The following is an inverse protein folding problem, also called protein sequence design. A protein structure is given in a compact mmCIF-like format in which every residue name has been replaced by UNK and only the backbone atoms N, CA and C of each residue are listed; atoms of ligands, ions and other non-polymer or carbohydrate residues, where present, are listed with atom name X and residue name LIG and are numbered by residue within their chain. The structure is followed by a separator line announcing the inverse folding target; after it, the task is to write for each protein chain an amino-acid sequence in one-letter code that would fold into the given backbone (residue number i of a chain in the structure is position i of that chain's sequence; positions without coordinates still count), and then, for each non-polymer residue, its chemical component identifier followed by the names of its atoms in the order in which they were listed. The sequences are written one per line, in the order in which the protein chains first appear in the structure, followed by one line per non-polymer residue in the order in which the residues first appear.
data_IF_607195291772
#
_entry.id   IF_607195291772
#
_cell.length_a   1.000
_cell.length_b   1.000
_cell.length_c   1.000
_cell.angle_alpha   90.00
_cell.angle_beta   90.00
_cell.angle_gamma   90.00
#
_symmetry.space_group_name_H-M   'P 1'
#
loop_
_entity.id
_entity.type
_entity.pdbx_description
1 polymer ?
#
# COMPACT_ATOMS: atom_id res chain seq x y z
N UNK A 1 -0.53 -10.71 -2.07
CA UNK A 1 0.05 -9.13 -2.99
C UNK A 1 0.68 -8.33 -1.92
N UNK A 2 1.53 -7.66 -3.14
CA UNK A 2 2.46 -7.14 -3.12
C UNK A 2 1.99 -5.76 -2.19
N UNK A 3 2.85 -4.72 -2.19
CA UNK A 3 2.16 -3.29 -1.59
C UNK A 3 2.65 -2.49 -2.61
N UNK A 4 1.98 -1.20 -3.15
CA UNK A 4 2.59 0.13 -3.28
C UNK A 4 2.85 0.61 -2.74
N UNK A 5 4.21 1.33 -2.75
CA UNK A 5 5.07 2.18 -1.98
C UNK A 5 4.84 3.45 -1.96
N UNK A 6 5.30 4.00 -1.15
CA UNK A 6 5.19 5.68 -0.87
C UNK A 6 6.76 6.05 -1.84
N UNK A 7 6.60 7.22 -2.63
CA UNK A 7 8.26 7.86 -2.90
C UNK A 7 8.84 7.78 -1.76
N UNK A 8 8.43 8.49 -0.48
CA UNK A 8 9.97 9.19 0.81
C UNK A 8 10.47 7.65 1.08
N UNK A 9 10.28 6.37 0.86
CA UNK A 9 10.75 5.10 1.74
C UNK A 9 11.59 4.23 0.12
N UNK A 10 11.34 4.60 -1.02
CA UNK A 10 11.60 4.06 -2.23
C UNK A 10 13.43 4.44 -2.25
N UNK A 11 14.30 5.43 -2.06
CA UNK A 11 15.10 5.44 -1.32
C UNK A 11 15.78 4.31 -1.11
N UNK A 12 15.42 3.85 0.07
CA UNK A 12 16.14 3.16 0.80
C UNK A 12 16.31 1.63 0.04
N UNK A 13 15.57 1.18 -0.64
CA UNK A 13 15.67 -0.06 -1.76
C UNK A 13 14.06 -0.57 -1.63
N UNK A 14 12.88 -0.46 -1.30
CA UNK A 14 11.43 -0.84 -1.35
C UNK A 14 10.64 -0.35 -2.78
N UNK A 15 10.47 -1.41 -3.17
CA UNK A 15 9.62 -1.43 -5.03
C UNK A 15 8.34 -1.48 -4.69
N UNK A 16 7.49 -1.15 -5.83
CA UNK A 16 6.19 -1.44 -5.35
C UNK A 16 6.04 -3.27 -6.36
N UNK A 17 5.33 -3.42 -5.24
CA UNK A 17 4.82 -4.42 -5.39
C UNK A 17 5.64 -5.67 -4.46
N UNK A 18 6.36 -5.22 -3.97
CA UNK A 18 7.02 -5.77 -2.65
C UNK A 18 6.14 -6.41 -1.54
N UNK A 19 6.24 -7.82 -1.19
CA UNK A 19 5.77 -8.52 0.06
C UNK A 19 6.84 -8.57 1.12
N UNK A 20 6.16 -7.89 2.27
CA UNK A 20 7.15 -8.09 3.55
C UNK A 20 7.14 -9.25 3.99
N UNK A 21 7.96 -9.93 4.60
CA UNK A 21 8.46 -11.10 4.62
C UNK A 21 9.05 -10.84 6.14
N UNK A 22 9.88 -10.07 6.85
CA UNK A 22 10.16 -9.84 8.36
C UNK A 22 10.38 -8.90 8.23
N UNK A 23 10.22 -8.38 9.68
CA UNK A 23 10.60 -7.19 10.49
C UNK A 23 11.95 -8.18 11.76
N UNK A 24 12.71 -6.84 11.73
CA UNK A 24 13.72 -7.27 12.65
C UNK A 24 14.08 -8.66 12.85
N UNK A 25 13.66 -9.35 11.62
CA UNK A 25 14.12 -11.00 11.49
C UNK A 25 12.30 -11.86 12.12
N UNK A 26 11.52 -11.06 12.43
CA UNK A 26 10.12 -11.32 12.97
C UNK A 26 9.22 -11.42 11.82
N UNK A 27 8.40 -12.46 11.51
CA UNK A 27 7.42 -12.21 10.59
C UNK A 27 5.90 -11.91 11.43
N UNK A 28 5.67 -10.81 10.15
CA UNK A 28 3.89 -9.88 10.75
C UNK A 28 3.13 -10.73 10.57
N UNK A 29 2.22 -10.67 11.42
CA UNK A 29 0.80 -11.82 11.48
C UNK A 29 -0.15 -11.09 10.19
N UNK A 30 0.24 -9.57 10.47
CA UNK A 30 -1.18 -8.77 9.20
C UNK A 30 0.20 -8.23 8.87
N UNK A 31 1.02 -8.40 7.59
CA UNK A 31 1.76 -7.55 6.31
C UNK A 31 1.55 -5.84 6.13
N UNK A 32 0.48 -5.73 6.58
CA UNK A 32 -0.28 -4.16 6.73
C UNK A 32 0.68 -3.21 8.64
N UNK A 33 0.67 -4.33 9.42
CA UNK A 33 1.11 -3.45 10.12
C UNK A 33 2.71 -2.83 10.13
N UNK A 34 3.26 -3.67 9.18
CA UNK A 34 4.50 -2.57 8.69
C UNK A 34 4.72 -1.23 9.15
N UNK A 35 3.54 -0.52 8.43
CA UNK A 35 3.32 1.08 8.40
C UNK A 35 3.42 1.17 10.12
N UNK A 36 2.66 0.87 10.81
CA UNK A 36 2.56 1.02 12.16
C UNK A 36 4.10 0.65 12.52
N UNK A 37 5.18 -0.34 12.75
CA UNK A 37 6.08 -0.83 12.81
C UNK A 37 7.41 0.87 12.68
N UNK A 38 6.81 0.73 11.14
CA UNK A 38 7.92 2.04 10.57
C UNK A 38 7.85 3.07 11.26
N UNK A 39 6.77 3.56 11.69
CA UNK A 39 6.19 5.00 12.02
C UNK A 39 6.20 4.88 13.72
N UNK A 40 6.60 4.10 14.51
CA UNK A 40 6.25 4.06 15.62
C UNK A 40 7.58 3.45 16.81
N UNK A 41 7.94 2.31 16.09
CA UNK A 41 8.54 1.20 16.74
C UNK A 41 10.08 1.25 16.22
N UNK A 42 11.21 0.43 17.04
CA UNK A 42 12.59 0.78 16.39
C UNK A 42 12.30 -0.84 15.32
N UNK A 43 12.78 -0.12 14.09
CA UNK A 43 13.07 -0.95 13.00
C UNK A 43 14.32 -0.83 12.28
N UNK A 44 14.83 -1.85 12.37
CA UNK A 44 16.39 -1.96 12.03
C UNK A 44 16.61 -2.44 10.47
N UNK A 45 15.62 -3.08 10.45
CA UNK A 45 15.51 -4.01 8.78
C UNK A 45 13.84 -4.40 8.88
N UNK A 46 13.94 -4.71 7.11
CA UNK A 46 13.11 -5.08 7.23
C UNK A 46 13.22 -6.33 5.79
N UNK A 47 12.69 -7.61 6.04
CA UNK A 47 13.16 -8.63 4.57
C UNK A 47 11.66 -8.57 3.56
N UNK A 48 12.32 -8.23 2.55
CA UNK A 48 10.89 -8.27 1.38
C UNK A 48 11.52 -9.51 0.26
N UNK A 49 9.90 -9.92 -0.21
CA UNK A 49 10.39 -10.30 -2.01
C UNK A 49 9.68 -9.03 -2.72
N UNK A 50 10.60 -9.30 -3.68
CA UNK A 50 10.44 -8.27 -5.22
C UNK A 50 9.58 -9.12 -6.19
N UNK A 51 8.89 -8.25 -6.80
CA UNK A 51 7.92 -8.78 -7.91
C UNK A 51 8.86 -10.03 -8.61
N UNK A 52 10.26 -9.71 -8.93
CA UNK A 52 11.05 -11.24 -9.80
C UNK A 52 11.57 -11.92 -8.77
N UNK A 53 11.04 -12.56 -7.58
CA UNK A 53 11.17 -13.12 -6.67
C UNK A 53 12.31 -13.22 -5.68
N UNK A 54 13.45 -12.19 -5.80
CA UNK A 54 14.37 -12.23 -5.07
C UNK A 54 14.10 -11.56 -3.87
N UNK A 55 14.58 -11.85 -2.73
CA UNK A 55 14.67 -11.72 -1.15
C UNK A 55 15.91 -10.75 -1.03
N UNK A 56 15.52 -9.48 -0.15
CA UNK A 56 16.74 -8.08 0.20
C UNK A 56 16.10 -8.06 1.58
N UNK A 57 16.71 -7.67 2.10
CA UNK A 57 17.35 -7.20 3.87
C UNK A 57 17.69 -6.13 3.62
N UNK A 58 16.26 -4.77 3.48
CA UNK A 58 16.61 -3.63 3.58
C UNK A 58 16.55 -2.88 5.17
N UNK A 59 18.16 -2.29 5.17
CA UNK A 59 18.62 -1.42 6.21
C UNK A 59 17.45 -0.31 6.45
N UNK A 60 16.90 -0.35 7.92
CA UNK A 60 16.09 1.27 7.51
C UNK A 60 16.79 2.28 8.70
N UNK A 61 16.44 2.91 8.38
CA UNK A 61 17.46 4.31 9.15
C UNK A 61 16.49 4.52 10.44
N UNK A 62 17.02 4.64 11.91
CA UNK A 62 16.35 4.70 13.28
C UNK A 62 15.29 6.07 13.02
N UNK A 63 15.59 7.04 12.31
CA UNK A 63 14.59 8.28 12.17
C UNK A 63 13.45 7.87 11.10
N UNK A 64 13.56 6.76 10.70
CA UNK A 64 12.54 6.59 9.32
C UNK A 64 10.42 7.06 9.23
N UNK A 65 10.74 7.03 11.31
CA UNK A 65 9.47 7.58 11.38
C UNK A 65 8.95 8.71 11.17
N UNK A 66 9.99 9.97 11.79
CA UNK A 66 10.43 10.95 11.52
C UNK A 66 10.13 11.44 10.03
N UNK A 67 11.00 10.84 9.53
CA UNK A 67 11.17 11.21 7.94
C UNK A 67 9.47 10.69 7.26
N UNK A 68 8.86 9.75 7.76
CA UNK A 68 7.85 9.55 6.96
C UNK A 68 6.78 10.71 7.72
N UNK A 69 6.68 10.95 9.00
CA UNK A 69 5.75 12.00 8.94
C UNK A 69 6.08 13.70 8.60
N UNK A 70 7.58 14.33 8.73
CA UNK A 70 7.81 15.18 7.65
C UNK A 70 7.43 15.40 6.21
N UNK A 71 7.13 14.08 5.36
CA UNK A 71 6.88 14.11 4.45
C UNK A 71 5.29 13.77 4.14
N UNK A 72 4.75 13.63 4.97
CA UNK A 72 3.40 13.36 5.21
C UNK A 72 2.84 12.13 4.76
N UNK A 73 3.75 10.85 4.52
CA UNK A 73 3.43 9.83 4.90
C UNK A 73 3.04 8.91 5.58
N UNK A 74 2.02 9.04 6.75
CA UNK A 74 2.28 8.45 7.95
C UNK A 74 2.13 6.79 7.26
N UNK A 75 1.01 6.36 5.84
CA UNK A 75 1.34 5.48 5.59
C UNK A 75 2.09 5.48 4.90
N UNK A 76 3.02 4.59 4.49
CA UNK A 76 4.32 4.25 3.16
C UNK A 76 3.88 2.96 2.39
N UNK A 77 3.30 1.84 2.88
CA UNK A 77 2.62 1.03 2.54
C UNK A 77 1.26 0.60 2.41
N UNK A 78 0.91 0.88 0.86
CA UNK A 78 -0.63 0.23 0.56
C UNK A 78 -0.91 -1.31 0.15
N UNK A 79 -1.84 -1.42 0.29
CA UNK A 79 -2.29 -2.96 -0.44
C UNK A 79 -1.77 -2.84 -1.71
N UNK A 80 -1.45 -3.41 -2.95
CA UNK A 80 -1.31 -3.11 -3.86
C UNK A 80 -2.79 -3.86 -4.75
N UNK A 81 -3.15 -3.41 -5.63
CA UNK A 81 -4.24 -3.89 -6.45
C UNK A 81 -3.98 -3.99 -7.53
N UNK A 82 -3.42 -5.47 -8.03
CA UNK A 82 -3.14 -5.93 -9.39
C UNK A 82 -3.90 -5.48 -10.29
N UNK A 83 -3.32 -5.65 -11.79
CA UNK A 83 -3.87 -5.38 -13.26
C UNK A 83 -5.00 -6.40 -13.25
N UNK A 84 -5.63 -6.58 -13.15
CA UNK A 84 -6.91 -8.08 -12.78
C UNK A 84 -7.88 -7.49 -14.03
N UNK A 85 -8.22 -7.88 -14.89
CA UNK A 85 -9.30 -7.45 -16.01
C UNK A 85 -10.58 -8.17 -15.33
N UNK A 86 -11.41 -7.17 -15.50
CA UNK A 86 -12.69 -7.08 -14.76
C UNK A 86 -13.83 -7.66 -15.65
N UNK A 87 -14.17 -6.67 -16.90
CA UNK A 87 -14.66 -6.98 -17.96
C UNK A 87 -13.67 -6.41 -19.37
N UNK A 88 -14.59 -6.85 -20.31
CA UNK A 88 -14.19 -7.09 -22.06
C UNK A 88 -15.19 -6.39 -22.48
N UNK A 89 -14.85 -5.16 -23.58
CA UNK A 89 -16.16 -4.90 -24.04
C UNK A 89 -15.83 -5.89 -25.59
N UNK A 90 -17.01 -6.25 -25.70
CA UNK A 90 -17.38 -6.84 -27.03
C UNK A 90 -17.10 -6.15 -28.53
N UNK A 91 -15.96 -6.84 -29.42
CA UNK A 91 -15.78 -6.71 -30.78
C UNK A 91 -14.24 -5.59 -30.20
N UNK A 92 -14.51 -4.94 -28.73
CA UNK A 92 -12.93 -4.54 -28.88
C UNK A 92 -11.64 -5.23 -29.18
N UNK A 93 -10.27 -4.37 -29.19
CA UNK A 93 -8.88 -5.07 -29.43
C UNK A 93 -8.04 -5.76 -28.96
N UNK A 94 -9.09 -5.90 -27.29
CA UNK A 94 -8.68 -6.85 -26.25
C UNK A 94 -9.68 -8.17 -26.58
N UNK A 95 -10.95 -7.83 -27.07
CA UNK A 95 -11.94 -9.12 -27.47
C UNK A 95 -10.83 -9.61 -28.50
N UNK A 96 -10.59 -9.04 -29.26
CA UNK A 96 -10.20 -9.58 -31.10
C UNK A 96 -8.89 -10.63 -30.30
N UNK A 97 -7.64 -9.93 -29.28
CA UNK A 97 -6.72 -10.73 -29.27
C UNK A 97 -7.34 -11.65 -27.95
N UNK A 98 -8.28 -11.92 -27.83
CA UNK A 98 -8.29 -13.30 -27.25
C UNK A 98 -8.16 -13.07 -25.55
N UNK A 99 -7.83 -11.94 -24.84
CA UNK A 99 -7.90 -11.25 -23.56
C UNK A 99 -9.35 -11.96 -22.73
N UNK A 100 -9.25 -12.28 -21.84
CA UNK A 100 -10.19 -12.55 -21.00
C UNK A 100 -10.31 -12.36 -19.50
N UNK A 101 -11.52 -12.09 -18.33
CA UNK A 101 -11.41 -11.99 -17.40
C UNK A 101 -11.27 -12.24 -16.54
N UNK A 102 -10.28 -11.83 -15.56
CA UNK A 102 -9.51 -12.46 -14.85
C UNK A 102 -8.27 -12.51 -14.90
N UNK A 103 -7.87 -12.53 -16.24
CA UNK A 103 -6.26 -12.08 -16.90
C UNK A 103 -5.90 -10.91 -16.17
N UNK A 104 -4.19 -10.93 -15.74
CA UNK A 104 -3.41 -10.07 -15.24
C UNK A 104 -3.17 -9.55 -15.95
N UNK A 105 -2.50 -8.37 -16.05
CA UNK A 105 -1.62 -7.62 -16.53
C UNK A 105 -0.44 -7.56 -15.60
N UNK A 106 0.74 -8.18 -17.02
CA UNK A 106 1.94 -8.11 -15.90
C UNK A 106 2.90 -7.20 -16.72
N UNK A 107 3.28 -7.34 -18.16
CA UNK A 107 4.28 -6.10 -18.84
C UNK A 107 3.28 -5.48 -19.89
N UNK A 108 3.67 -5.20 -20.69
CA UNK A 108 3.62 -3.80 -21.82
C UNK A 108 4.50 -3.27 -21.76
N UNK A 109 4.67 -3.57 -23.61
CA UNK A 109 6.18 -3.52 -24.38
C UNK A 109 7.65 -3.41 -23.74
N UNK A 110 7.50 -4.71 -22.89
CA UNK A 110 8.70 -5.05 -22.30
C UNK A 110 9.12 -4.13 -20.66
N UNK A 111 7.99 -3.53 -20.42
CA UNK A 111 7.69 -2.71 -19.04
C UNK A 111 6.94 -3.31 -18.32
N UNK A 112 7.57 -3.52 -17.03
CA UNK A 112 6.27 -4.41 -16.00
C UNK A 112 5.11 -3.72 -15.40
N UNK A 113 4.35 -4.20 -15.43
CA UNK A 113 2.89 -3.48 -15.00
C UNK A 113 2.34 -3.68 -13.89
N UNK A 114 2.53 -2.78 -12.96
CA UNK A 114 1.90 -2.85 -11.58
C UNK A 114 0.54 -2.62 -11.05
N UNK A 115 0.50 -1.26 -11.37
CA UNK A 115 -1.04 -0.35 -11.57
C UNK A 115 -1.72 -0.43 -12.34
N UNK A 116 -2.70 -0.31 -12.13
CA UNK A 116 -3.48 0.56 -13.32
C UNK A 116 -3.59 1.48 -14.03
N UNK A 117 -3.24 2.39 -12.98
CA UNK A 117 -2.32 3.70 -13.71
C UNK A 117 -0.87 3.70 -14.86
N UNK A 118 -0.33 3.54 -14.55
CA UNK A 118 1.05 2.58 -14.70
C UNK A 118 0.61 1.86 -16.49
N UNK A 119 0.11 0.92 -16.21
CA UNK A 119 -0.79 0.15 -17.72
C UNK A 119 -1.69 1.29 -18.87
N UNK A 120 -2.52 2.25 -18.19
CA UNK A 120 -3.39 3.26 -18.39
C UNK A 120 -2.30 3.60 -19.68
N UNK A 121 -1.10 4.72 -18.81
CA UNK A 121 -0.12 5.43 -18.98
C UNK A 121 0.94 4.82 -20.27
N UNK A 122 1.21 3.53 -20.54
CA UNK A 122 1.66 2.95 -21.38
C UNK A 122 0.95 2.87 -22.56
N UNK A 123 -0.34 2.29 -22.36
CA UNK A 123 -1.74 2.69 -23.47
C UNK A 123 -1.10 3.63 -24.27
N UNK A 124 -1.98 4.60 -23.48
CA UNK A 124 -1.84 6.34 -23.79
C UNK A 124 -0.44 6.59 -24.54
N UNK A 125 0.57 6.16 -23.77
CA UNK A 125 1.82 6.40 -24.25
C UNK A 125 2.96 5.97 -25.98
N UNK A 126 1.60 4.67 -25.79
CA UNK A 126 1.72 4.03 -27.41
C UNK A 126 1.68 5.22 -28.28
N UNK A 127 2.94 5.03 -29.49
CA UNK A 127 2.96 5.74 -30.41
C UNK A 127 2.50 4.73 -31.68
N UNK A 128 2.54 3.68 -31.41
CA UNK A 128 2.45 2.69 -32.35
C UNK A 128 1.23 2.34 -32.78
N UNK A 129 0.40 1.39 -33.82
CA UNK A 129 -0.86 1.09 -33.90
C UNK A 129 -0.91 -0.42 -33.24
N UNK A 130 0.53 -0.94 -32.75
CA UNK A 130 0.42 -2.20 -32.17
C UNK A 130 1.35 -1.85 -30.78
N UNK A 131 0.69 -3.17 -29.63
CA UNK A 131 0.94 -3.27 -28.43
C UNK A 131 1.32 -4.24 -28.42
N UNK A 132 2.22 -4.77 -27.19
CA UNK A 132 3.07 -6.09 -27.17
C UNK A 132 2.22 -6.04 -24.92
N UNK A 133 1.55 -7.03 -24.90
CA UNK A 133 0.61 -7.07 -23.63
C UNK A 133 0.89 -8.63 -22.85
N UNK A 134 1.93 -9.12 -22.30
CA UNK A 134 2.30 -9.79 -20.95
C UNK A 134 0.70 -9.92 -19.74
N UNK A 135 0.25 -10.75 -20.56
CA UNK A 135 -0.82 -11.66 -19.30
C UNK A 135 -0.37 -12.79 -18.70
N UNK A 136 -0.79 -12.61 -17.33
CA UNK A 136 -1.04 -14.25 -16.38
C UNK A 136 -1.60 -14.56 -16.39
N UNK A 137 -2.32 -15.57 -16.53
CA UNK A 137 -3.45 -16.40 -16.79
C UNK A 137 -3.82 -17.91 -16.02
N UNK A 138 -4.01 -17.60 -14.99
CA UNK A 138 -3.65 -19.02 -13.56
C UNK A 138 -2.00 -18.60 -13.56
N UNK A 139 -1.42 -19.98 -14.24
CA UNK A 139 0.25 -20.37 -13.45
C UNK A 139 0.65 -19.82 -15.02
N UNK A 140 0.31 -19.58 -16.16
CA UNK A 140 0.85 -19.63 -17.10
C UNK A 140 1.01 -17.79 -17.47
N UNK A 141 2.01 -17.98 -18.36
CA UNK A 141 2.20 -16.26 -18.83
C UNK A 141 1.87 -16.60 -20.65
N UNK A 142 1.17 -15.76 -20.76
CA UNK A 142 0.78 -15.36 -22.44
C UNK A 142 0.56 -13.88 -22.79
N UNK A 143 1.79 -14.19 -24.15
CA UNK A 143 2.09 -12.57 -24.86
C UNK A 143 0.90 -12.45 -25.60
N UNK A 144 0.24 -11.49 -26.13
CA UNK A 144 -0.63 -10.94 -26.95
C UNK A 144 0.01 -9.52 -27.57
N UNK A 145 -0.13 -9.17 -28.95
CA UNK A 145 -0.32 -8.55 -29.81
C UNK A 145 -1.70 -8.23 -29.98
N UNK A 146 -1.67 -6.82 -29.72
CA UNK A 146 -3.42 -6.01 -29.97
C UNK A 146 -2.98 -4.67 -30.39
N UNK A 147 -3.93 -4.48 -31.69
CA UNK A 147 -4.07 -3.56 -32.30
C UNK A 147 -5.00 -2.46 -31.70
N UNK A 148 -4.30 -1.00 -31.56
CA UNK A 148 -5.16 -0.74 -30.52
C UNK A 148 -6.14 0.21 -31.51
N UNK A 149 -7.71 1.08 -31.22
CA UNK A 149 -8.58 1.62 -31.98
C UNK A 149 -7.94 3.08 -32.35
N UNK A 150 -9.04 3.69 -32.88
CA UNK A 150 -8.56 4.98 -33.30
C UNK A 150 -8.10 6.03 -31.98
N UNK A 151 -8.65 5.64 -30.96
CA UNK A 151 -8.13 6.23 -29.55
C UNK A 151 -7.37 5.90 -28.85
N UNK A 152 -6.38 5.02 -28.89
CA UNK A 152 -5.65 4.19 -28.32
C UNK A 152 -6.27 3.40 -26.96
N UNK A 153 -7.25 2.72 -27.17
CA UNK A 153 -8.31 1.91 -26.53
C UNK A 153 -8.25 0.83 -26.84
N UNK A 154 -7.88 -0.73 -25.78
CA UNK A 154 -8.05 -1.76 -26.19
C UNK A 154 -9.11 -2.15 -25.25
N UNK A 155 -10.06 -1.41 -24.62
CA UNK A 155 -11.28 -1.77 -24.10
C UNK A 155 -11.46 -3.06 -23.17
N UNK A 156 -11.11 -2.88 -22.04
CA UNK A 156 -11.25 -3.23 -21.00
C UNK A 156 -11.36 -2.60 -19.47
N UNK A 157 -12.14 -2.79 -18.31
CA UNK A 157 -11.65 -2.76 -17.64
C UNK A 157 -10.96 -3.24 -16.36
N UNK A 158 -10.25 -2.95 -15.07
CA UNK A 158 -9.84 -3.82 -14.32
C UNK A 158 -10.84 -3.72 -13.22
N UNK A 159 -10.69 -4.62 -12.02
CA UNK A 159 -11.05 -4.63 -10.57
C UNK A 159 -10.89 -3.53 -9.76
N UNK A 160 -11.50 -2.83 -8.98
CA UNK A 160 -10.67 -2.09 -8.59
C UNK A 160 -10.22 -1.85 -7.27
N UNK A 161 -11.40 -2.97 -6.80
CA UNK A 161 -10.56 -3.33 -5.15
C UNK A 161 -10.00 -5.11 -4.92
N UNK A 162 -9.36 -5.21 -3.98
CA UNK A 162 -9.06 -6.71 -3.36
C UNK A 162 -9.73 -6.76 -2.60
N UNK A 163 -10.32 -8.48 -2.82
CA UNK A 163 -11.07 -9.29 -2.07
C UNK A 163 -10.25 -9.76 -0.52
N UNK A 164 -10.47 -8.95 0.13
CA UNK A 164 -9.34 -9.74 1.61
C UNK A 164 -10.41 -10.60 2.22
N UNK A 165 -9.77 -11.83 2.46
CA UNK A 165 -10.43 -12.86 2.74
C UNK A 165 -9.74 -12.40 4.51
N UNK A 166 -10.56 -12.39 5.62
CA UNK A 166 -9.79 -12.21 6.65
C UNK A 166 -9.35 -13.46 6.96
N UNK A 167 -8.18 -13.37 7.73
CA UNK A 167 -7.76 -14.80 8.63
C UNK A 167 -8.52 -14.90 9.76
N UNK A 168 -9.14 -15.86 10.42
CA UNK A 168 -9.60 -15.95 11.79
C UNK A 168 -8.70 -16.81 12.85
N UNK A 169 -8.15 -16.04 13.43
CA UNK A 169 -7.32 -16.57 14.70
C UNK A 169 -7.89 -16.97 15.90
N UNK A 170 -7.72 -18.20 16.06
CA UNK A 170 -8.36 -19.25 16.92
C UNK A 170 -7.38 -18.84 18.25
N UNK A 171 -7.73 -18.74 19.48
CA UNK A 171 -7.37 -19.09 20.84
C UNK A 171 -7.87 -19.41 21.35
N UNK A 172 -6.99 -20.33 22.64
CA UNK A 172 -8.08 -21.24 23.46
C UNK A 172 -7.46 -20.00 25.03
N UNK A 173 -8.61 -20.15 26.27
CA UNK A 173 -9.23 -18.83 26.88
C UNK A 173 -7.55 -18.92 27.65
N UNK A 174 -6.21 -19.40 28.01
CA UNK A 174 -4.97 -19.21 28.33
C UNK A 174 -4.33 -18.36 27.64
N UNK A 175 -4.46 -18.73 26.08
CA UNK A 175 -3.11 -18.13 25.28
C UNK A 175 -4.25 -16.62 24.42
N UNK A 176 -5.50 -16.53 24.97
CA UNK A 176 -6.33 -15.07 24.79
C UNK A 176 -5.74 -14.42 25.63
N UNK A 177 -5.65 -14.68 27.21
CA UNK A 177 -4.91 -14.01 28.22
C UNK A 177 -3.03 -13.35 27.58
N UNK A 178 -2.50 -14.50 27.41
CA UNK A 178 -0.70 -13.47 27.01
C UNK A 178 -1.12 -13.28 26.23
N UNK A 179 -2.16 -13.37 24.95
CA UNK A 179 -2.57 -12.02 23.99
C UNK A 179 -2.46 -11.15 24.20
N UNK A 180 -3.73 -11.11 25.03
CA UNK A 180 -4.57 -9.55 25.08
C UNK A 180 -3.69 -8.97 25.97
N UNK A 181 -2.50 -9.08 26.72
CA UNK A 181 -1.12 -8.58 27.36
C UNK A 181 0.03 -8.06 26.46
N UNK A 182 -0.17 -8.85 25.62
CA UNK A 182 1.04 -8.71 24.92
C UNK A 182 0.76 -7.43 23.95
N UNK A 183 -0.66 -7.40 23.47
CA UNK A 183 -1.57 -6.34 22.62
C UNK A 183 -1.70 -5.26 23.32
N UNK A 184 -1.76 -4.96 24.52
CA UNK A 184 -2.27 -4.60 25.03
C UNK A 184 -0.79 -3.18 25.65
N UNK A 185 -0.63 -4.19 25.63
CA UNK A 185 1.45 -3.56 26.06
C UNK A 185 2.00 -2.87 25.00
N UNK A 186 1.77 -3.24 23.46
CA UNK A 186 2.17 -3.21 22.21
C UNK A 186 1.36 -1.43 22.11
N UNK A 187 0.25 -2.03 22.31
CA UNK A 187 -0.60 -0.90 22.17
C UNK A 187 -0.29 0.61 22.98
N UNK A 188 0.39 0.42 24.22
CA UNK A 188 0.49 1.38 24.98
C UNK A 188 1.33 1.88 24.29
N UNK A 189 2.89 1.03 24.50
CA UNK A 189 4.01 1.92 23.27
C UNK A 189 3.44 2.51 22.35
N UNK A 190 2.87 2.25 21.27
CA UNK A 190 2.49 2.46 20.30
C UNK A 190 1.86 4.02 20.67
N UNK A 191 0.90 4.02 21.21
CA UNK A 191 0.10 4.97 21.56
C UNK A 191 0.81 6.75 22.48
N UNK A 192 2.02 6.03 23.85
CA UNK A 192 3.51 6.44 23.76
C UNK A 192 4.25 7.05 22.72
N UNK A 193 4.74 6.22 21.91
CA UNK A 193 5.45 6.61 20.46
C UNK A 193 5.01 7.61 19.59
N UNK A 194 3.72 7.96 19.62
CA UNK A 194 3.25 9.00 18.68
C UNK A 194 3.84 10.39 19.45
N UNK A 195 3.91 10.20 20.93
CA UNK A 195 4.07 11.60 21.30
C UNK A 195 5.94 12.18 20.64
N UNK A 196 6.44 11.76 20.47
CA UNK A 196 7.79 11.84 19.73
C UNK A 196 7.38 12.69 18.73
N UNK A 197 6.53 12.90 18.22
CA UNK A 197 6.18 13.61 16.79
C UNK A 197 6.10 14.98 17.32
N UNK A 198 5.79 15.24 18.37
CA UNK A 198 4.89 16.59 19.06
C UNK A 198 6.17 17.57 18.66
N UNK A 199 7.29 16.95 18.92
CA UNK A 199 8.93 17.56 19.28
C UNK A 199 9.28 17.86 17.77
N UNK A 200 8.97 17.25 17.02
CA UNK A 200 9.09 18.32 15.66
C UNK A 200 9.01 19.29 14.90
N UNK A 201 9.83 19.88 14.08
CA UNK A 201 9.24 20.97 13.34
C UNK A 201 7.42 20.77 12.96
N UNK A 202 7.09 19.94 12.34
CA UNK A 202 5.35 19.96 11.71
C UNK A 202 4.62 19.58 13.01
N UNK A 203 5.25 18.52 14.12
CA UNK A 203 4.26 18.41 15.10
C UNK A 203 3.86 19.58 15.50
N UNK A 204 5.02 20.48 16.17
CA UNK A 204 5.11 21.85 17.03
C UNK A 204 4.27 22.64 16.02
N UNK A 205 4.44 23.17 14.67
CA UNK A 205 2.99 23.62 14.02
C UNK A 205 1.76 23.42 13.78
N UNK A 206 1.28 21.95 13.89
CA UNK A 206 0.38 21.53 14.15
C UNK A 206 -0.20 21.80 15.68
N UNK A 207 0.54 21.82 16.53
CA UNK A 207 -0.02 22.24 18.42
C UNK A 207 -0.75 23.43 18.43
N UNK A 208 -0.37 24.27 17.42
CA UNK A 208 -1.12 25.44 17.24
C UNK A 208 -2.83 25.45 17.33
N UNK A 209 -2.90 24.29 16.04
CA UNK A 209 -4.21 23.97 16.16
C UNK A 209 -5.10 23.47 17.06
N UNK A 210 -4.26 22.87 18.19
CA UNK A 210 -5.35 22.88 19.59
C UNK A 210 -5.44 24.01 20.49
N UNK A 211 -4.61 25.02 20.07
CA UNK A 211 -4.56 26.06 20.90
C UNK A 211 -5.84 27.36 20.42
N UNK A 212 -6.14 26.80 18.91
CA UNK A 212 -6.86 27.27 18.30
C UNK A 212 -8.62 26.93 18.51
N UNK A 213 -8.61 25.44 18.96
CA UNK A 213 -9.49 24.41 19.70
C UNK A 213 -9.49 24.76 20.83
N UNK A 214 -8.61 25.40 21.69
CA UNK A 214 -9.15 25.99 23.12
C UNK A 214 -9.84 27.34 23.37
N UNK A 215 -9.47 28.16 21.64
CA UNK A 215 -9.93 29.62 22.05
C UNK A 215 -11.15 29.34 21.31
N UNK A 216 -11.67 28.24 20.96
CA UNK A 216 -13.16 28.25 20.30
C UNK A 216 -14.28 27.89 21.82
N UNK A 217 -13.35 27.13 23.07
CA UNK A 217 -14.24 27.26 24.23
C UNK A 217 -14.44 28.54 24.90
N UNK A 218 -15.36 29.26 25.78
CA UNK A 218 -15.87 30.14 26.00
C UNK A 218 -14.73 30.58 27.33
N UNK A 219 -14.48 31.42 27.56
CA UNK A 219 -13.22 31.98 28.61
C UNK A 219 -13.74 31.25 30.05
N UNK A 220 -14.86 31.23 30.26
CA UNK A 220 -15.62 31.36 31.44
C UNK A 220 -16.34 29.64 31.71
N UNK A 221 -16.42 28.55 31.79
CA UNK A 221 -17.05 27.39 31.66
C UNK A 221 -18.59 27.10 31.63
N UNK A 222 -19.15 27.34 31.27
CA UNK A 222 -20.61 27.27 31.48
C UNK A 222 -21.20 25.59 30.75
N UNK A 223 -21.73 25.52 31.56
CA UNK A 223 -22.35 23.77 31.69
C UNK A 223 -23.67 23.62 30.47
N UNK A 224 -24.37 24.85 30.18
CA UNK A 224 -24.81 24.95 29.62
C UNK A 224 -25.07 25.14 27.32
N UNK A 225 -23.38 25.79 27.36
CA UNK A 225 -22.63 26.01 26.07
C UNK A 225 -22.09 24.79 25.74
N UNK A 226 -21.76 23.43 26.75
CA UNK A 226 -20.65 22.88 26.84
C UNK A 226 -21.88 21.80 26.31
N UNK A 227 -23.19 21.72 26.53
CA UNK A 227 -24.02 20.61 26.32
C UNK A 227 -25.02 20.87 24.99
N UNK A 228 -25.04 22.01 24.61
CA UNK A 228 -25.76 22.72 23.31
C UNK A 228 -24.69 22.69 22.23
#
# INVERSE_FOLDING_TARGET
NGFEVAEVIKPYGFKDGDKILQVNGEALEDARDINKYLFLRDVSEVSVEHLNGNKENISIPDNIGTIMFENGAIRAFYPLVPVILDSIVPNSPAFNAGLQKGDRIINVNGNDVVKWEEFTEQVMANTSQNINIDIKRGNEVVSNTITLNENNQIGVSSLQSINLTPTILKYSFIESINDGFDRAYWELLDYVGQFKYIFTEKGASQLGGFAAIGNLFPAEWNWKDFWE
#
